data_IF_487424504385
#
_entry.id   IF_487424504385
#
_cell.length_a   1.000
_cell.length_b   1.000
_cell.length_c   1.000
_cell.angle_alpha   90.00
_cell.angle_beta   90.00
_cell.angle_gamma   90.00
#
_symmetry.space_group_name_H-M   'P 1'
#
loop_
_entity.id
_entity.type
_entity.pdbx_description
1 polymer ?
#
# COMPACT_ATOMS: atom_id res chain seq x y z
N UNK A 1 -41.03 -9.82 -22.14
CA UNK A 1 -41.00 -8.79 -20.65
C UNK A 1 -40.26 -8.97 -19.91
N UNK A 2 -39.25 -9.57 -20.17
CA UNK A 2 -37.77 -9.71 -18.86
C UNK A 2 -36.97 -8.79 -19.44
N UNK A 3 -36.93 -7.62 -21.10
CA UNK A 3 -35.87 -7.15 -21.40
C UNK A 3 -36.04 -5.48 -20.45
N UNK A 4 -37.13 -5.55 -20.23
CA UNK A 4 -37.72 -4.19 -19.60
C UNK A 4 -36.78 -3.52 -18.26
N UNK A 5 -36.51 -4.52 -17.74
CA UNK A 5 -35.20 -4.13 -16.01
C UNK A 5 -33.90 -4.90 -16.26
N UNK A 6 -33.83 -4.86 -17.77
CA UNK A 6 -31.67 -5.41 -17.98
C UNK A 6 -31.55 -3.75 -18.17
N UNK A 7 -30.38 -3.37 -17.95
CA UNK A 7 -29.34 -2.91 -17.61
C UNK A 7 -28.03 -2.88 -18.29
N UNK A 8 -27.71 -2.35 -18.98
CA UNK A 8 -26.16 -2.39 -19.89
C UNK A 8 -25.48 -1.30 -18.99
N UNK A 9 -24.00 -2.16 -18.40
CA UNK A 9 -22.98 -1.16 -17.96
C UNK A 9 -21.79 -1.47 -18.67
N UNK A 10 -21.49 -0.55 -19.48
CA UNK A 10 -20.33 -0.28 -20.26
C UNK A 10 -18.67 0.03 -19.11
N UNK A 11 -17.71 -0.47 -19.00
CA UNK A 11 -17.20 -0.54 -17.94
C UNK A 11 -15.90 -0.68 -18.52
N UNK A 12 -14.92 0.71 -18.68
CA UNK A 12 -13.49 0.22 -19.54
C UNK A 12 -13.68 -0.17 -20.81
N UNK A 13 -14.79 -0.15 -21.87
CA UNK A 13 -15.08 -0.51 -22.97
C UNK A 13 -15.82 -2.04 -23.12
N UNK A 14 -16.04 -2.70 -21.71
CA UNK A 14 -16.31 -3.83 -21.53
C UNK A 14 -17.89 -3.67 -21.01
N UNK A 15 -19.07 -4.23 -21.93
CA UNK A 15 -20.08 -4.46 -21.81
C UNK A 15 -20.50 -5.18 -20.39
N UNK A 16 -21.11 -5.11 -19.77
CA UNK A 16 -22.05 -6.26 -18.29
C UNK A 16 -23.00 -5.65 -18.28
N UNK A 17 -24.27 -6.95 -18.78
CA UNK A 17 -25.27 -7.13 -18.34
C UNK A 17 -26.27 -7.34 -17.22
N UNK A 18 -26.89 -6.99 -16.85
CA UNK A 18 -27.41 -7.19 -15.67
C UNK A 18 -29.19 -6.43 -15.22
N UNK A 19 -29.40 -6.93 -14.39
CA UNK A 19 -30.91 -6.53 -13.78
C UNK A 19 -30.88 -5.37 -12.65
N UNK A 20 -32.09 -3.98 -12.88
CA UNK A 20 -32.30 -2.99 -12.00
C UNK A 20 -32.45 -3.24 -10.71
N UNK A 21 -32.81 -4.33 -10.56
CA UNK A 21 -33.37 -5.74 -9.01
C UNK A 21 -32.43 -5.73 -8.55
N UNK A 22 -30.96 -6.24 -9.26
CA UNK A 22 -29.75 -6.99 -8.54
C UNK A 22 -29.07 -5.98 -8.30
N UNK A 23 -29.13 -4.62 -8.55
CA UNK A 23 -28.14 -3.26 -8.44
C UNK A 23 -28.81 -2.74 -7.33
N UNK A 24 -30.10 -2.92 -6.92
CA UNK A 24 -30.75 -2.44 -6.04
C UNK A 24 -30.67 -3.21 -4.23
N UNK A 25 -29.83 -4.37 -4.61
CA UNK A 25 -29.80 -5.55 -3.31
C UNK A 25 -29.06 -4.76 -2.56
N UNK A 26 -27.87 -4.02 -2.91
CA UNK A 26 -26.94 -3.07 -2.51
C UNK A 26 -27.31 -1.96 -2.03
N UNK A 27 -28.28 -1.08 -0.77
CA UNK A 27 -28.24 0.14 -0.88
C UNK A 27 -27.16 1.07 -0.71
N UNK A 28 -27.81 2.24 -1.41
CA UNK A 28 -26.50 3.24 -0.84
C UNK A 28 -25.02 3.07 -1.53
N UNK A 29 -25.10 1.93 -2.50
CA UNK A 29 -23.97 2.33 -3.27
C UNK A 29 -24.09 3.10 -4.89
N UNK A 30 -23.36 3.44 -5.66
CA UNK A 30 -23.38 4.22 -6.79
C UNK A 30 -24.10 3.22 -7.68
N UNK A 31 -24.12 2.09 -8.02
CA UNK A 31 -25.11 1.27 -8.87
C UNK A 31 -26.58 1.19 -8.39
N UNK A 32 -26.54 1.45 -7.47
CA UNK A 32 -28.09 1.39 -6.30
C UNK A 32 -28.67 2.65 -6.88
N UNK A 33 -28.23 3.83 -7.34
CA UNK A 33 -28.68 4.80 -7.44
C UNK A 33 -28.72 5.60 -9.02
N UNK A 34 -28.36 4.63 -10.01
CA UNK A 34 -28.49 4.74 -11.47
C UNK A 34 -29.80 5.17 -11.87
N UNK A 35 -29.55 6.22 -12.46
CA UNK A 35 -31.44 6.96 -13.26
C UNK A 35 -30.49 7.76 -14.46
N UNK A 36 -31.36 7.88 -15.91
CA UNK A 36 -30.88 8.03 -17.17
C UNK A 36 -30.41 9.60 -16.96
N UNK A 37 -30.97 10.33 -15.79
CA UNK A 37 -30.33 12.19 -15.82
C UNK A 37 -29.24 11.72 -15.32
N UNK A 38 -28.59 10.59 -15.24
CA UNK A 38 -26.44 10.66 -15.05
C UNK A 38 -26.23 11.21 -16.06
N UNK A 39 -24.76 12.13 -15.48
CA UNK A 39 -24.20 12.55 -17.27
C UNK A 39 -23.37 11.70 -17.39
N UNK A 40 -23.46 10.08 -17.33
CA UNK A 40 -22.46 8.85 -17.57
C UNK A 40 -23.46 7.92 -18.17
N UNK A 41 -24.99 8.08 -18.47
CA UNK A 41 -25.90 7.62 -19.30
C UNK A 41 -25.79 7.82 -20.95
N UNK A 42 -25.58 7.11 -21.40
CA UNK A 42 -25.46 7.21 -22.93
C UNK A 42 -26.80 6.84 -23.71
N UNK A 43 -28.14 7.78 -24.06
CA UNK A 43 -29.52 7.31 -24.71
C UNK A 43 -29.49 6.80 -25.49
N UNK A 44 -28.76 6.94 -26.58
CA UNK A 44 -28.49 6.61 -27.75
C UNK A 44 -28.53 5.11 -27.78
N UNK A 45 -27.17 4.25 -27.42
CA UNK A 45 -27.08 3.11 -26.57
C UNK A 45 -27.69 2.48 -25.78
N UNK A 46 -28.77 3.38 -24.95
CA UNK A 46 -29.06 2.79 -23.71
C UNK A 46 -27.96 1.79 -22.78
N UNK A 47 -27.32 2.97 -22.58
CA UNK A 47 -25.93 2.20 -21.53
C UNK A 47 -25.34 3.26 -20.57
N UNK A 48 -24.67 3.00 -19.27
CA UNK A 48 -23.66 3.76 -18.53
C UNK A 48 -22.57 3.57 -18.85
N UNK A 49 -21.68 4.84 -19.23
CA UNK A 49 -20.35 4.27 -19.17
C UNK A 49 -19.59 4.49 -18.40
N UNK A 50 -18.37 3.79 -18.00
CA UNK A 50 -17.59 3.87 -16.81
C UNK A 50 -16.39 3.52 -16.96
N UNK A 51 -15.26 4.53 -17.20
CA UNK A 51 -14.11 4.74 -17.15
C UNK A 51 -12.75 4.00 -16.21
N UNK A 52 -13.49 2.77 -15.87
CA UNK A 52 -12.91 2.22 -14.75
C UNK A 52 -12.55 0.30 -15.08
N UNK A 53 -11.96 -0.16 -14.08
CA UNK A 53 -10.88 -1.22 -14.30
C UNK A 53 -12.24 -2.54 -14.78
N UNK A 54 -12.27 -2.92 -16.04
CA UNK A 54 -13.52 -3.75 -16.19
C UNK A 54 -13.13 -5.35 -15.89
N UNK A 55 -11.96 -5.61 -15.70
CA UNK A 55 -11.91 -6.79 -14.61
C UNK A 55 -12.15 -6.99 -13.33
N UNK A 56 -11.79 -6.16 -12.12
CA UNK A 56 -12.72 -5.93 -11.00
C UNK A 56 -13.54 -5.85 -11.09
N UNK A 57 -14.73 -4.97 -12.40
CA UNK A 57 -16.38 -4.45 -12.09
C UNK A 57 -16.73 -5.92 -12.20
N UNK A 58 -16.41 -6.94 -12.78
CA UNK A 58 -17.29 -8.30 -12.47
C UNK A 58 -17.23 -9.07 -11.56
N UNK A 59 -16.45 -8.73 -10.31
CA UNK A 59 -15.94 -9.70 -9.14
C UNK A 59 -17.48 -8.72 -8.31
N UNK A 60 -17.26 -6.91 -8.47
CA UNK A 60 -18.12 -6.53 -7.82
C UNK A 60 -19.69 -6.65 -8.22
N UNK A 61 -19.74 -6.55 -9.70
CA UNK A 61 -21.16 -7.10 -9.86
C UNK A 61 -21.81 -8.41 -9.86
N UNK A 62 -20.31 -9.37 -9.53
CA UNK A 62 -20.97 -10.49 -8.85
C UNK A 62 -21.48 -10.36 -7.58
N UNK A 63 -20.50 -9.25 -6.66
CA UNK A 63 -21.74 -9.23 -5.16
C UNK A 63 -22.80 -8.92 -5.30
N UNK A 64 -22.85 -7.86 -5.81
CA UNK A 64 -24.71 -7.68 -5.89
C UNK A 64 -25.45 -8.87 -6.36
N UNK A 65 -25.39 -9.73 -7.10
CA UNK A 65 -25.62 -11.21 -7.28
C UNK A 65 -25.64 -12.17 -6.24
N UNK A 66 -24.59 -12.20 -5.83
CA UNK A 66 -24.69 -13.39 -4.79
C UNK A 66 -25.01 -12.85 -3.22
N UNK A 67 -24.56 -11.66 -2.94
CA UNK A 67 -23.89 -11.03 -1.29
C UNK A 67 -23.08 -11.65 -1.31
N UNK A 68 -22.07 -11.78 -1.94
CA UNK A 68 -20.42 -12.21 -1.40
C UNK A 68 -20.06 -11.71 -1.53
N UNK A 69 -18.81 -10.95 -0.89
CA UNK A 69 -17.60 -10.24 -1.76
C UNK A 69 -16.49 -10.47 -1.81
N UNK A 70 -16.23 -11.19 -2.73
CA UNK A 70 -14.38 -11.59 -2.72
C UNK A 70 -13.54 -11.16 -2.99
N UNK A 71 -12.08 -11.58 -2.90
CA UNK A 71 -10.92 -10.62 -3.47
C UNK A 71 -10.54 -11.43 -4.49
N UNK A 72 -10.19 -11.23 -5.57
CA UNK A 72 -9.61 -11.21 -6.82
C UNK A 72 -8.23 -11.97 -6.33
N UNK A 73 -7.63 -12.70 -7.07
CA UNK A 73 -6.50 -13.22 -6.97
C UNK A 73 -5.41 -12.75 -8.03
N UNK A 74 -5.97 -11.92 -8.62
CA UNK A 74 -5.14 -11.60 -10.03
C UNK A 74 -4.92 -10.13 -9.64
N UNK A 75 -5.53 -9.36 -8.48
CA UNK A 75 -5.36 -7.80 -8.88
C UNK A 75 -4.57 -7.95 -7.21
N UNK A 76 -3.90 -6.83 -7.15
CA UNK A 76 -3.51 -6.24 -5.92
C UNK A 76 -4.79 -5.68 -4.94
N UNK A 77 -4.32 -5.81 -3.57
CA UNK A 77 -5.31 -5.19 -2.62
C UNK A 77 -5.78 -3.92 -2.82
N UNK A 78 -4.85 -2.89 -2.98
CA UNK A 78 -5.50 -1.26 -2.83
C UNK A 78 -5.65 -1.21 -4.20
N UNK A 79 -5.83 -1.65 -5.45
CA UNK A 79 -6.31 -1.48 -6.89
C UNK A 79 -7.80 -1.81 -6.52
N UNK A 80 -7.72 -2.97 -5.74
CA UNK A 80 -9.49 -3.52 -5.34
C UNK A 80 -10.57 -2.34 -4.53
N UNK A 81 -9.58 -2.49 -3.37
CA UNK A 81 -9.75 -1.18 -2.45
C UNK A 81 -10.78 -0.05 -3.24
N UNK A 82 -9.25 0.53 -3.94
CA UNK A 82 -9.75 1.91 -4.91
C UNK A 82 -11.13 2.13 -5.23
N UNK A 83 -11.13 0.85 -6.03
CA UNK A 83 -12.65 0.22 -7.18
C UNK A 83 -13.88 0.41 -5.75
N UNK A 84 -13.74 -0.47 -4.95
CA UNK A 84 -14.45 -0.76 -3.74
C UNK A 84 -15.08 0.57 -3.20
N UNK A 85 -14.36 1.49 -3.20
CA UNK A 85 -14.45 3.11 -2.38
C UNK A 85 -15.26 3.64 -3.64
N UNK A 86 -14.86 3.39 -5.02
CA UNK A 86 -15.41 4.43 -6.24
C UNK A 86 -16.88 3.90 -6.61
N UNK A 87 -16.75 2.17 -5.86
CA UNK A 87 -18.75 1.94 -6.87
C UNK A 87 -19.27 2.03 -5.05
N UNK A 88 -18.82 2.51 -3.96
CA UNK A 88 -19.07 2.60 -2.57
C UNK A 88 -19.94 1.49 -1.75
N UNK A 89 -18.85 0.80 -2.17
CA UNK A 89 -18.82 -0.81 -1.07
C UNK A 89 -17.82 -0.97 -0.27
N UNK A 90 -18.09 -1.26 0.98
CA UNK A 90 -17.45 -1.45 2.08
C UNK A 90 -16.63 -2.51 2.10
N UNK A 91 -15.55 -2.35 1.91
CA UNK A 91 -14.08 -3.70 2.24
C UNK A 91 -14.10 -4.41 3.22
N UNK A 92 -14.85 -4.11 4.47
CA UNK A 92 -14.96 -4.80 5.59
C UNK A 92 -15.92 -6.32 5.23
N UNK A 93 -17.21 -6.10 4.38
CA UNK A 93 -17.54 -7.08 4.09
C UNK A 93 -17.13 -8.33 2.80
N UNK A 94 -16.03 -8.20 3.25
CA UNK A 94 -15.09 -9.72 2.48
C UNK A 94 -15.68 -10.75 3.22
N UNK A 95 -16.02 -12.05 2.44
CA UNK A 95 -15.97 -13.26 2.74
C UNK A 95 -14.91 -13.91 3.48
N UNK A 96 -15.05 -14.47 4.90
CA UNK A 96 -13.59 -14.86 5.55
C UNK A 96 -12.61 -15.94 4.83
N UNK A 97 -12.62 -16.86 3.63
CA UNK A 97 -12.16 -17.42 2.80
C UNK A 97 -11.11 -16.32 2.13
N UNK A 98 -11.05 -15.10 1.83
CA UNK A 98 -10.62 -13.89 1.83
C UNK A 98 -9.63 -13.06 2.01
N UNK A 99 -9.80 -13.28 3.90
CA UNK A 99 -9.41 -12.39 5.14
C UNK A 99 -7.93 -12.92 4.93
N UNK A 100 -6.63 -13.84 4.30
CA UNK A 100 -5.75 -13.98 4.61
C UNK A 100 -4.74 -13.66 3.52
N UNK A 101 -5.58 -13.60 1.93
CA UNK A 101 -5.10 -12.63 0.89
C UNK A 101 -5.34 -10.96 1.38
N UNK A 102 -6.49 -10.34 1.85
CA UNK A 102 -6.31 -9.37 2.25
C UNK A 102 -5.22 -8.61 3.12
N UNK A 103 -5.40 -9.27 4.01
CA UNK A 103 -4.29 -8.87 5.65
C UNK A 103 -2.96 -9.04 5.00
N UNK A 104 -2.43 -10.20 4.01
CA UNK A 104 -0.83 -10.14 3.79
C UNK A 104 -0.75 -9.27 2.45
N UNK A 105 -2.06 -8.82 2.05
CA UNK A 105 -1.10 -7.42 1.37
C UNK A 105 -0.76 -6.20 2.19
N UNK A 106 -2.54 -5.93 3.07
CA UNK A 106 -1.99 -4.69 3.59
C UNK A 106 -0.72 -4.28 4.67
N UNK A 107 -0.57 -5.89 5.44
CA UNK A 107 0.21 -6.08 6.32
C UNK A 107 2.06 -5.97 5.54
N UNK A 108 1.92 -6.09 4.08
CA UNK A 108 2.94 -6.03 3.41
C UNK A 108 3.59 -4.61 2.78
N UNK A 109 2.33 -3.40 2.31
CA UNK A 109 2.24 -2.18 2.04
C UNK A 109 2.80 -1.64 3.27
N UNK A 110 2.02 -2.04 4.60
CA UNK A 110 2.74 -1.23 5.68
C UNK A 110 3.66 -1.37 6.32
N UNK A 111 4.65 -2.81 5.93
CA UNK A 111 6.15 -2.75 6.21
C UNK A 111 6.96 -2.25 5.33
N UNK A 112 6.38 -1.87 3.79
CA UNK A 112 7.06 -1.73 2.94
C UNK A 112 6.85 -0.22 3.11
N UNK A 113 5.90 1.03 3.92
CA UNK A 113 6.35 2.12 3.58
C UNK A 113 6.91 2.23 4.84
N UNK A 114 7.57 1.37 6.41
CA UNK A 114 7.93 1.71 7.14
C UNK A 114 9.55 1.55 7.00
N UNK A 115 9.61 0.39 5.83
CA UNK A 115 11.06 0.35 5.02
C UNK A 115 11.28 1.49 4.27
N UNK A 116 10.34 1.85 3.69
CA UNK A 116 10.71 3.13 2.81
C UNK A 116 10.85 4.21 3.84
N UNK A 117 10.38 4.46 4.97
CA UNK A 117 10.95 5.49 6.07
C UNK A 117 11.97 5.24 6.75
N UNK A 118 12.74 3.81 6.90
CA UNK A 118 14.06 3.82 7.29
C UNK A 118 14.73 4.40 6.03
N UNK A 119 15.87 5.49 6.62
CA UNK A 119 16.50 5.53 5.32
C UNK A 119 17.93 4.71 5.30
N UNK A 120 17.67 3.70 4.39
CA UNK A 120 18.24 2.13 4.67
C UNK A 120 19.23 2.45 3.41
N UNK A 121 18.77 3.87 2.40
CA UNK A 121 19.79 4.20 0.97
C UNK A 121 20.45 5.16 1.40
N UNK A 122 20.42 5.78 2.50
CA UNK A 122 21.05 6.69 2.78
C UNK A 122 22.72 6.77 2.40
N UNK A 123 23.42 7.54 1.39
CA UNK A 123 24.76 7.58 1.12
C UNK A 123 25.16 7.80 2.68
N UNK A 124 26.75 7.47 2.61
CA UNK A 124 27.08 7.86 3.97
C UNK A 124 27.39 9.35 4.06
N UNK A 125 26.95 9.67 5.65
CA UNK A 125 26.97 11.02 5.45
C UNK A 125 28.23 12.10 5.44
N UNK A 126 27.99 12.79 4.69
CA UNK A 126 29.54 13.58 4.17
C UNK A 126 29.89 14.11 5.31
N UNK A 127 31.52 14.90 5.36
CA UNK A 127 31.79 15.44 6.05
C UNK A 127 31.27 16.61 6.95
N UNK A 128 30.92 17.20 6.09
CA UNK A 128 29.93 18.68 6.26
C UNK A 128 28.35 18.04 7.46
N UNK A 129 27.59 17.12 6.97
CA UNK A 129 26.64 16.19 7.88
C UNK A 129 26.86 15.99 8.92
N UNK A 130 28.23 15.45 9.31
CA UNK A 130 28.71 14.88 10.03
C UNK A 130 28.93 16.01 11.15
N UNK A 131 29.49 17.32 10.73
CA UNK A 131 29.98 18.24 11.74
C UNK A 131 28.83 18.43 12.24
N UNK A 132 27.63 18.98 11.12
CA UNK A 132 26.25 19.70 11.47
C UNK A 132 25.73 18.58 12.92
N UNK A 133 25.94 17.20 12.47
CA UNK A 133 24.96 16.03 13.70
C UNK A 133 25.94 16.37 14.55
N UNK A 134 27.23 16.19 15.00
CA UNK A 134 27.65 16.39 16.24
C UNK A 134 28.19 18.10 16.73
N UNK A 135 27.22 19.32 16.00
CA UNK A 135 27.77 20.18 16.26
C UNK A 135 29.21 21.08 16.30
N UNK A 136 30.17 20.74 15.51
CA UNK A 136 31.14 21.36 15.05
C UNK A 136 31.54 21.95 13.69
N UNK A 137 29.86 22.57 13.45
CA UNK A 137 30.30 23.47 12.13
C UNK A 137 30.83 24.18 12.23
N UNK A 138 31.32 25.43 13.06
CA UNK A 138 32.64 26.56 13.00
C UNK A 138 33.79 26.20 13.04
N UNK A 139 33.98 24.88 13.42
CA UNK A 139 35.19 24.09 14.02
C UNK A 139 35.92 23.34 12.43
N UNK A 140 34.47 23.05 11.54
CA UNK A 140 34.87 22.14 10.61
C UNK A 140 35.04 23.53 8.85
N UNK A 141 34.57 24.94 9.53
CA UNK A 141 34.49 25.83 8.08
C UNK A 141 35.55 26.90 7.90
N UNK A 142 35.89 26.54 9.61
CA UNK A 142 37.53 27.20 10.08
C UNK A 142 38.52 26.38 10.07
N UNK A 143 38.31 24.95 9.78
CA UNK A 143 39.60 24.24 9.05
C UNK A 143 40.32 23.73 10.80
N UNK A 144 39.86 24.13 12.27
CA UNK A 144 40.15 23.99 13.32
C UNK A 144 39.88 22.54 14.08
N UNK A 145 39.05 21.85 12.98
CA UNK A 145 38.99 20.29 13.64
C UNK A 145 39.74 19.35 14.36
N UNK A 146 40.17 19.39 15.52
CA UNK A 146 40.50 18.32 16.72
C UNK A 146 41.01 17.21 15.82
N UNK A 147 42.28 16.23 16.09
CA UNK A 147 42.66 14.36 15.88
C UNK A 147 40.82 13.67 16.60
N UNK A 148 40.52 14.24 17.76
CA UNK A 148 38.98 13.63 18.28
C UNK A 148 38.33 13.58 17.66
N UNK A 149 38.27 15.24 17.06
CA UNK A 149 36.78 15.34 16.30
C UNK A 149 36.91 14.34 14.63
N UNK A 150 37.71 14.01 14.57
CA UNK A 150 38.28 13.61 12.94
C UNK A 150 37.95 12.08 13.38
N UNK A 151 38.53 11.13 14.72
CA UNK A 151 38.34 10.35 15.00
C UNK A 151 37.15 9.95 15.28
N UNK A 152 36.42 10.39 16.27
CA UNK A 152 34.83 10.22 17.01
C UNK A 152 33.62 9.57 16.03
N UNK A 153 33.42 10.09 14.69
CA UNK A 153 32.61 9.74 13.98
C UNK A 153 32.81 8.31 13.40
N UNK A 154 33.95 7.90 13.17
CA UNK A 154 34.22 6.77 12.76
C UNK A 154 34.61 5.61 14.13
N UNK A 155 34.53 5.91 15.50
CA UNK A 155 34.56 4.98 16.30
C UNK A 155 32.95 4.85 16.29
N UNK A 156 32.63 5.99 16.23
CA UNK A 156 30.70 5.94 16.45
C UNK A 156 30.06 4.73 15.09
N UNK A 157 30.78 5.32 14.33
CA UNK A 157 30.46 3.78 13.07
C UNK A 157 30.30 2.46 13.33
N UNK A 158 31.28 2.11 13.62
CA UNK A 158 31.94 0.76 14.37
C UNK A 158 30.93 0.34 15.49
N UNK A 159 30.36 1.25 16.52
CA UNK A 159 29.19 0.72 17.12
C UNK A 159 28.05 0.49 16.80
N UNK A 160 27.93 1.68 16.14
CA UNK A 160 26.49 1.74 16.22
C UNK A 160 25.50 1.42 15.07
N UNK A 161 26.58 0.77 13.77
CA UNK A 161 26.11 0.68 12.33
C UNK A 161 27.18 -0.52 12.31
N UNK A 162 26.40 -2.03 12.48
CA UNK A 162 26.99 -3.34 12.53
C UNK A 162 27.44 -3.57 10.87
N UNK A 163 27.37 -2.45 9.97
CA UNK A 163 27.58 -3.11 8.87
C UNK A 163 28.62 -1.85 7.96
N UNK A 164 28.94 -1.25 8.99
CA UNK A 164 29.83 -0.12 8.26
C UNK A 164 31.02 -0.39 8.13
N UNK A 165 31.29 -2.03 8.53
CA UNK A 165 32.78 -1.91 8.52
C UNK A 165 32.89 -3.38 8.47
N UNK A 166 33.80 -4.27 8.33
CA UNK A 166 34.11 -5.66 8.29
C UNK A 166 34.14 -5.72 9.90
N UNK A 167 34.88 -4.89 10.85
CA UNK A 167 35.39 -4.98 12.13
C UNK A 167 34.26 -4.84 12.71
N UNK A 168 33.33 -3.68 12.42
CA UNK A 168 32.15 -3.38 13.29
C UNK A 168 31.20 -4.83 13.12
N UNK A 169 30.83 -5.53 12.11
CA UNK A 169 30.14 -6.74 11.91
C UNK A 169 30.76 -8.06 12.58
N UNK A 170 31.94 -8.14 13.43
CA UNK A 170 32.47 -9.07 13.96
C UNK A 170 32.60 -8.91 15.23
N UNK A 171 32.68 -7.39 15.71
CA UNK A 171 32.13 -6.95 17.26
C UNK A 171 30.55 -7.48 17.49
N UNK A 172 29.74 -6.98 16.17
CA UNK A 172 28.46 -7.05 16.11
C UNK A 172 27.82 -8.51 16.55
N UNK A 173 28.15 -9.14 15.78
CA UNK A 173 27.70 -10.74 16.03
C UNK A 173 28.42 -11.44 17.82
N UNK A 174 30.07 -10.65 18.12
CA UNK A 174 30.50 -11.04 19.41
C UNK A 174 29.56 -10.73 20.47
N UNK A 175 28.74 -9.69 20.72
CA UNK A 175 27.77 -8.59 21.32
C UNK A 175 26.15 -9.74 21.18
N UNK A 176 26.18 -9.69 20.12
CA UNK A 176 24.59 -10.75 19.97
C UNK A 176 25.05 -12.21 20.66
N UNK A 177 25.85 -13.09 20.49
CA UNK A 177 26.41 -14.64 21.26
C UNK A 177 26.11 -14.08 22.43
N UNK A 178 26.67 -13.36 22.35
CA UNK A 178 26.88 -12.88 24.46
C UNK A 178 25.66 -12.72 25.13
N UNK A 179 25.10 -11.75 24.48
CA UNK A 179 23.35 -11.21 24.63
C UNK A 179 22.57 -12.89 24.97
N UNK A 180 22.66 -14.14 23.33
CA UNK A 180 21.73 -14.49 23.22
C UNK A 180 22.17 -15.57 24.59
N UNK A 181 23.74 -16.07 24.98
CA UNK A 181 23.97 -16.70 25.94
C UNK A 181 23.31 -16.14 27.33
N UNK A 182 22.95 -15.11 27.70
CA UNK A 182 23.30 -14.41 28.92
C UNK A 182 21.68 -14.32 29.21
N UNK A 183 20.60 -14.34 28.12
CA UNK A 183 18.96 -14.56 27.93
C UNK A 183 18.65 -15.73 28.33
N UNK A 184 18.96 -16.98 27.56
CA UNK A 184 18.62 -18.44 27.66
C UNK A 184 19.54 -19.24 28.94
N UNK A 185 19.67 -18.22 30.04
CA UNK A 185 19.92 -18.91 31.19
C UNK A 185 19.36 -18.45 32.53
#
# INVERSE_FOLDING_TARGET
MDSEHRVILNVGGIRHETYTHVLKKIPATRLSRLTPNLANYDPVLNEYFFDRHPGVFSMILNYYRTGKLHYPTNVCGPLFEDELEFWGLDANQVEPCCWMTYTQHRDTQDTLAVIESLDLDVDPPTQEELAKKFGWEDDYYSGTLSKWQRLKPRLWALFDEPWSSEYARVIYFRTLQKSIYYTTR
#
